data_IF_323809519184
#
_entry.id   IF_323809519184
#
_cell.length_a   1.000
_cell.length_b   1.000
_cell.length_c   1.000
_cell.angle_alpha   90.00
_cell.angle_beta   90.00
_cell.angle_gamma   90.00
#
_symmetry.space_group_name_H-M   'P 1'
#
loop_
_entity.id
_entity.type
_entity.pdbx_description
1 polymer ?
#
# COMPACT_ATOMS: atom_id res chain seq x y z
N UNK A 1 8.12 13.16 14.32
CA UNK A 1 7.80 11.84 13.36
C UNK A 1 9.10 12.06 12.35
N UNK A 2 10.05 11.22 12.07
CA UNK A 2 10.92 10.87 11.57
C UNK A 2 10.61 10.75 10.28
N UNK A 3 10.71 11.23 8.93
CA UNK A 3 11.07 10.79 7.83
C UNK A 3 11.61 9.73 7.51
N UNK A 4 11.20 8.58 6.99
CA UNK A 4 11.86 7.87 6.31
C UNK A 4 12.79 8.31 5.15
N UNK A 5 13.78 8.48 4.95
CA UNK A 5 14.41 8.84 3.77
C UNK A 5 15.29 7.71 3.08
N UNK A 6 15.14 7.05 2.29
CA UNK A 6 16.09 6.05 1.27
C UNK A 6 16.42 6.33 0.31
N UNK A 7 18.11 6.96 0.23
CA UNK A 7 18.48 7.49 -0.58
C UNK A 7 18.83 8.85 -0.93
N UNK A 8 19.57 9.11 -1.00
CA UNK A 8 20.37 10.78 -1.11
C UNK A 8 19.35 11.64 -1.69
N UNK A 9 18.70 11.47 -2.60
CA UNK A 9 17.41 12.13 -3.20
C UNK A 9 16.03 11.62 -3.36
N UNK A 10 15.40 12.29 -2.58
CA UNK A 10 14.34 12.27 -2.06
C UNK A 10 13.20 12.25 -3.08
N UNK A 11 12.39 10.82 -2.93
CA UNK A 11 11.72 10.15 -3.84
C UNK A 11 10.55 10.76 -3.78
N UNK A 12 9.37 11.18 -4.87
CA UNK A 12 8.58 11.98 -4.91
C UNK A 12 7.56 11.01 -4.17
N UNK A 13 7.29 11.19 -3.24
CA UNK A 13 6.09 10.42 -2.52
C UNK A 13 4.84 10.61 -2.37
N UNK A 14 4.69 11.97 -3.22
CA UNK A 14 3.35 12.08 -4.00
C UNK A 14 3.21 12.37 -5.70
N UNK A 15 2.57 11.73 -6.07
CA UNK A 15 2.74 11.83 -7.65
C UNK A 15 1.31 12.48 -8.53
N UNK A 16 0.20 12.69 -7.59
CA UNK A 16 -1.08 13.42 -7.49
C UNK A 16 -1.59 12.22 -8.48
N UNK A 17 -2.45 12.71 -9.58
CA UNK A 17 -3.15 11.65 -10.26
C UNK A 17 -2.44 11.28 -11.24
N UNK A 18 -1.59 12.01 -12.00
CA UNK A 18 -0.70 11.89 -13.20
C UNK A 18 -0.28 9.94 -13.34
N UNK A 19 -0.15 9.66 -12.19
CA UNK A 19 0.16 8.01 -12.02
C UNK A 19 -0.88 7.16 -11.68
N UNK A 20 -1.29 6.47 -11.84
CA UNK A 20 -1.97 4.97 -11.41
C UNK A 20 -1.25 4.29 -10.10
N UNK A 21 -0.06 3.64 -10.71
CA UNK A 21 0.54 3.11 -10.04
C UNK A 21 1.51 3.95 -8.68
N UNK A 22 1.80 3.21 -7.71
CA UNK A 22 2.37 3.49 -6.49
C UNK A 22 3.71 3.18 -6.64
N UNK A 23 4.78 4.09 -6.62
CA UNK A 23 6.04 3.99 -6.68
C UNK A 23 6.98 3.15 -5.43
N UNK A 24 7.63 2.77 -5.82
CA UNK A 24 8.78 1.35 -5.45
C UNK A 24 8.74 2.03 -3.70
N UNK A 25 9.61 3.55 -3.82
CA UNK A 25 9.47 4.27 -2.44
C UNK A 25 8.30 4.42 -1.40
N UNK A 26 7.09 4.46 -1.96
CA UNK A 26 5.64 5.04 -1.65
C UNK A 26 5.09 3.24 -1.28
N UNK A 27 5.44 2.45 -2.17
CA UNK A 27 5.69 1.09 -1.47
C UNK A 27 5.80 0.32 -0.42
N UNK A 28 7.50 0.63 -0.36
CA UNK A 28 8.32 0.09 0.53
C UNK A 28 8.24 1.18 1.86
N UNK A 29 7.62 2.41 2.16
CA UNK A 29 6.96 3.53 3.14
C UNK A 29 5.76 2.58 3.67
N UNK A 30 5.19 1.96 2.88
CA UNK A 30 3.60 1.45 3.36
C UNK A 30 3.85 -0.20 3.97
N UNK A 31 4.77 -0.78 2.89
CA UNK A 31 5.18 -1.80 3.93
C UNK A 31 5.91 -1.63 5.53
N UNK A 32 6.88 -0.70 5.26
CA UNK A 32 7.35 0.04 7.20
C UNK A 32 5.98 -0.07 7.52
N UNK A 33 4.86 0.85 7.56
CA UNK A 33 3.75 1.62 7.66
C UNK A 33 3.09 0.23 8.36
N UNK A 34 2.04 -0.05 7.59
CA UNK A 34 1.24 -1.32 7.46
C UNK A 34 1.84 -3.07 7.60
N UNK A 35 3.15 -3.31 7.88
CA UNK A 35 3.87 -4.61 8.10
C UNK A 35 3.16 -5.98 7.71
N UNK A 36 1.21 -5.70 7.85
CA UNK A 36 0.25 -6.73 7.34
C UNK A 36 -0.72 -6.08 6.25
N UNK A 37 -1.10 -7.14 5.97
CA UNK A 37 -2.57 -6.63 5.83
C UNK A 37 -3.25 -5.73 6.37
N UNK A 38 -3.76 -4.72 6.16
CA UNK A 38 -4.81 -3.50 7.08
C UNK A 38 -6.03 -4.11 7.35
N UNK A 39 -6.30 -5.39 6.51
CA UNK A 39 -7.81 -5.84 6.37
C UNK A 39 -8.03 -6.24 7.70
N UNK A 40 -9.23 -5.91 8.69
CA UNK A 40 -9.13 -6.72 9.93
C UNK A 40 -9.02 -7.61 10.15
N UNK A 41 -8.17 -8.43 11.00
CA UNK A 41 -8.17 -9.78 11.70
C UNK A 41 -7.38 -10.34 10.43
N UNK A 42 -6.10 -10.03 9.61
CA UNK A 42 -5.78 -10.61 9.05
C UNK A 42 -3.68 -10.64 9.01
N UNK A 43 -3.43 -11.25 8.93
CA UNK A 43 -1.86 -11.49 9.37
C UNK A 43 -0.76 -11.54 7.81
N UNK A 44 -1.50 -11.14 6.68
CA UNK A 44 -0.43 -11.75 5.73
C UNK A 44 0.40 -10.75 5.50
N UNK A 45 1.61 -10.58 5.74
CA UNK A 45 3.03 -10.23 5.20
C UNK A 45 2.48 -9.09 4.43
N UNK A 46 2.72 -8.11 4.38
CA UNK A 46 3.14 -6.84 3.96
C UNK A 46 3.53 -6.95 2.36
N UNK A 47 5.25 -8.16 1.93
CA UNK A 47 5.56 -8.29 1.04
C UNK A 47 4.73 -9.44 0.26
N UNK A 48 3.55 -9.62 0.50
CA UNK A 48 2.53 -10.56 -0.38
C UNK A 48 1.30 -9.42 -0.52
N UNK A 49 1.10 -8.08 0.07
CA UNK A 49 0.31 -7.75 0.41
C UNK A 49 0.57 -6.46 -1.55
N UNK A 50 -0.30 -5.75 -1.97
CA UNK A 50 -0.69 -4.74 -2.98
C UNK A 50 -0.95 -3.51 -2.52
N UNK A 51 -0.51 -2.31 -2.74
CA UNK A 51 -0.86 -0.91 -2.45
C UNK A 51 -2.68 -0.70 -3.20
N UNK A 52 -3.52 -0.24 -2.62
CA UNK A 52 -4.45 -0.29 -2.20
C UNK A 52 -5.34 0.95 -2.65
N UNK A 53 -6.21 2.03 -3.05
CA UNK A 53 -6.23 3.41 -2.59
C UNK A 53 -7.29 3.05 -2.41
N UNK A 54 -7.68 4.06 -0.87
CA UNK A 54 -8.60 4.26 -0.14
C UNK A 54 -9.89 5.12 -1.13
N UNK A 55 -9.53 5.91 -1.50
CA UNK A 55 -10.29 6.58 -2.52
C UNK A 55 -10.18 6.43 -4.00
N UNK A 56 -10.69 5.40 -5.03
CA UNK A 56 -10.25 4.76 -5.95
C UNK A 56 -9.48 5.35 -6.84
N UNK A 57 -9.06 5.05 -7.74
CA UNK A 57 -7.97 6.28 -8.89
C UNK A 57 -9.10 6.75 -9.85
N UNK A 58 -9.81 6.22 -10.29
CA UNK A 58 -11.09 6.83 -11.37
C UNK A 58 -12.05 7.45 -10.47
N UNK A 59 -11.89 7.47 -9.24
CA UNK A 59 -12.95 8.58 -8.63
C UNK A 59 -12.61 9.61 -8.18
N UNK A 60 -11.11 9.84 -8.48
CA UNK A 60 -10.05 11.26 -8.03
C UNK A 60 -9.27 10.83 -7.08
N UNK A 61 -8.62 9.48 -6.33
CA UNK A 61 -8.05 9.51 -5.84
C UNK A 61 -6.18 9.64 -6.51
N UNK A 62 -5.60 9.95 -5.07
CA UNK A 62 -4.37 10.26 -5.94
C UNK A 62 -3.25 9.40 -5.17
N UNK A 63 -1.85 8.65 -6.00
CA UNK A 63 -1.33 7.69 -5.45
C UNK A 63 -0.44 8.43 -4.36
N UNK A 64 -0.98 8.44 -3.51
CA UNK A 64 -0.33 8.83 -2.16
C UNK A 64 0.09 7.82 -0.99
N UNK A 65 0.71 8.12 0.05
CA UNK A 65 0.57 7.61 0.82
C UNK A 65 -0.76 7.49 2.06
N UNK A 66 -1.00 8.57 2.38
CA UNK A 66 -2.36 8.48 3.15
C UNK A 66 -3.65 8.72 2.19
N UNK A 67 -3.88 8.36 1.58
CA UNK A 67 -4.83 7.46 0.30
C UNK A 67 -4.70 6.28 -0.18
N UNK A 68 -3.53 5.13 0.61
CA UNK A 68 -2.93 4.10 0.32
C UNK A 68 -3.48 2.54 1.63
N UNK A 69 -3.62 1.53 1.55
CA UNK A 69 -3.61 0.77 2.28
C UNK A 69 -2.83 -0.67 2.13
N UNK A 70 -1.94 -1.58 2.21
CA UNK A 70 -1.60 -2.72 2.14
C UNK A 70 -3.21 -3.65 2.12
N UNK A 71 -3.33 -4.48 0.92
CA UNK A 71 -4.26 -5.42 1.22
C UNK A 71 -3.94 -6.60 -0.01
N UNK A 72 -3.33 -7.86 0.71
CA UNK A 72 -3.40 -9.20 -0.01
C UNK A 72 -4.13 -9.12 -1.09
N UNK A 73 -3.58 -10.05 -1.73
CA UNK A 73 -4.67 -10.62 -3.14
C UNK A 73 -5.88 -11.02 -2.86
N UNK A 74 -6.31 -11.75 -1.50
CA UNK A 74 -7.62 -11.90 -1.39
C UNK A 74 -8.84 -10.76 -0.81
N UNK A 75 -8.29 -9.68 0.10
CA UNK A 75 -8.79 -8.50 0.26
C UNK A 75 -9.01 -7.48 -0.90
N UNK A 76 -7.72 -7.21 -1.89
CA UNK A 76 -7.25 -6.83 -2.82
C UNK A 76 -8.57 -6.92 -3.76
N UNK A 77 -9.19 -8.09 -3.74
CA UNK A 77 -10.26 -8.54 -4.99
C UNK A 77 -9.47 -9.19 -5.88
N UNK A 78 -8.15 -9.72 -5.98
CA UNK A 78 -7.33 -10.39 -7.19
C UNK A 78 -7.89 -12.46 -7.18
N UNK A 79 -7.84 -12.60 -5.51
CA UNK A 79 -7.66 -13.74 -5.12
C UNK A 79 -6.11 -14.66 -5.40
N UNK A 80 -5.67 -15.56 -4.89
CA UNK A 80 -6.27 -16.13 -2.98
C UNK A 80 -5.24 -15.84 -2.63
N UNK A 81 -5.29 -14.86 -1.01
CA UNK A 81 -4.62 -15.53 -0.05
C UNK A 81 -4.62 -16.87 0.61
N UNK A 82 -3.69 -18.17 0.66
CA UNK A 82 -4.70 -19.10 0.87
C UNK A 82 -5.22 -19.39 2.24
N UNK A 83 -4.07 -18.36 2.90
CA UNK A 83 -4.89 -18.45 4.41
C UNK A 83 -4.34 -17.32 4.98
N UNK A 84 -5.20 -16.22 4.48
CA UNK A 84 -5.99 -15.08 5.64
C UNK A 84 -6.29 -15.43 6.74
N UNK A 85 -5.47 -16.50 7.76
CA UNK A 85 -5.88 -16.66 9.26
C UNK A 85 -6.20 -15.47 10.22
N UNK A 86 -7.86 -15.20 9.95
CA UNK A 86 -7.92 -14.63 11.14
C UNK A 86 -7.68 -15.22 12.17
N UNK A 87 -7.55 -15.07 13.34
CA UNK A 87 -6.92 -15.63 14.41
C UNK A 87 -8.69 -15.43 15.67
#
# INVERSE_FOLDING_TARGET
>A
MIPVVLGGEGEVLDLGQATRLFTAGQTAALWLRDRVCSFPECSIPAHWCDAHHLIHWLDGGVSQLSNAALLCGRHHGGAPATDCSGR
#
